data_IF_588916467512
#
_entry.id   IF_588916467512
#
_cell.length_a   1.000
_cell.length_b   1.000
_cell.length_c   1.000
_cell.angle_alpha   90.00
_cell.angle_beta   90.00
_cell.angle_gamma   90.00
#
_symmetry.space_group_name_H-M   'P 1'
#
loop_
_entity.id
_entity.type
_entity.pdbx_description
1 polymer ?
#
# COMPACT_ATOMS: atom_id res chain seq x y z
N UNK A 1 -29.20 27.19 5.05
CA UNK A 1 -27.54 25.85 5.61
C UNK A 1 -27.45 25.36 3.81
N UNK A 2 -26.28 25.81 3.22
CA UNK A 2 -26.28 24.75 2.03
C UNK A 2 -25.46 23.79 2.76
N UNK A 3 -26.30 22.45 1.68
CA UNK A 3 -26.42 20.85 1.95
C UNK A 3 -24.56 20.94 1.56
N UNK A 4 -23.49 20.15 2.91
CA UNK A 4 -22.52 19.93 2.82
C UNK A 4 -22.32 19.09 0.83
N UNK A 5 -21.32 19.79 0.24
CA UNK A 5 -21.11 19.09 -1.51
C UNK A 5 -20.43 17.69 -0.96
N UNK A 6 -20.22 17.31 -0.12
CA UNK A 6 -19.32 15.85 -0.06
C UNK A 6 -20.60 14.69 -0.08
N UNK A 7 -19.91 13.45 -0.71
CA UNK A 7 -20.86 12.47 -0.55
C UNK A 7 -21.12 11.84 0.38
N UNK A 8 -22.71 11.12 0.89
CA UNK A 8 -22.41 10.35 2.16
C UNK A 8 -21.41 9.51 2.38
N UNK A 9 -20.92 10.00 3.49
CA UNK A 9 -19.78 9.42 3.93
C UNK A 9 -20.24 7.88 4.47
N UNK A 10 -19.59 6.73 3.58
CA UNK A 10 -20.06 5.46 3.74
C UNK A 10 -18.40 4.49 4.56
N UNK A 11 -18.01 5.85 5.45
CA UNK A 11 -16.45 5.30 5.68
C UNK A 11 -16.26 5.56 7.22
N UNK A 12 -16.85 5.46 8.25
CA UNK A 12 -15.88 5.61 9.30
C UNK A 12 -14.60 5.20 10.10
N UNK A 13 -13.83 6.25 10.38
CA UNK A 13 -12.65 6.13 10.44
C UNK A 13 -12.75 5.53 12.43
N UNK A 14 -12.05 4.42 12.18
CA UNK A 14 -11.44 3.46 13.74
C UNK A 14 -10.90 4.83 14.70
N UNK A 15 -10.69 4.29 16.18
CA UNK A 15 -9.83 5.31 16.86
C UNK A 15 -8.30 6.00 16.64
N UNK A 16 -7.73 4.58 15.87
CA UNK A 16 -6.29 4.68 15.40
C UNK A 16 -6.17 5.94 14.01
N UNK A 17 -7.77 6.28 13.55
CA UNK A 17 -7.66 7.02 12.88
C UNK A 17 -7.29 8.57 12.97
N UNK A 18 -7.14 8.72 14.13
CA UNK A 18 -6.49 10.09 14.67
C UNK A 18 -5.35 10.60 15.03
N UNK A 19 -4.51 8.52 15.03
CA UNK A 19 -2.79 9.26 15.14
C UNK A 19 -1.87 9.84 14.43
N UNK A 20 -0.71 10.35 15.19
CA UNK A 20 -0.47 11.00 14.51
C UNK A 20 0.68 10.25 13.53
N UNK A 21 0.90 11.00 11.99
CA UNK A 21 1.45 10.28 10.62
C UNK A 21 3.01 10.58 10.50
N UNK A 22 3.53 11.15 11.83
CA UNK A 22 5.40 11.26 11.86
C UNK A 22 5.74 10.06 11.52
N UNK A 23 5.43 9.07 11.87
CA UNK A 23 6.26 7.35 12.17
C UNK A 23 5.31 6.54 11.10
N UNK A 24 6.35 5.56 10.60
CA UNK A 24 5.85 4.48 9.89
C UNK A 24 4.16 3.42 10.55
N UNK A 25 4.83 3.41 11.96
CA UNK A 25 3.43 2.63 12.85
C UNK A 25 2.14 3.07 12.94
N UNK A 26 2.64 4.49 13.26
CA UNK A 26 1.17 5.41 12.83
C UNK A 26 0.39 5.51 11.41
N UNK A 27 0.96 5.59 10.77
CA UNK A 27 0.68 5.70 9.06
C UNK A 27 0.38 4.10 8.74
N UNK A 28 0.98 3.02 9.33
CA UNK A 28 0.24 2.25 9.11
C UNK A 28 -0.99 1.70 10.06
N UNK A 29 -1.24 2.09 10.90
CA UNK A 29 -2.20 2.03 11.85
C UNK A 29 -3.31 2.67 11.44
N UNK A 30 -2.78 4.35 10.70
CA UNK A 30 -4.25 5.17 10.59
C UNK A 30 -4.95 4.28 9.10
N UNK A 31 -4.03 4.06 8.42
CA UNK A 31 -4.50 3.35 6.99
C UNK A 31 -5.38 2.10 7.56
N UNK A 32 -4.78 1.00 8.62
CA UNK A 32 -6.15 0.14 8.84
C UNK A 32 -7.06 0.48 9.36
N UNK A 33 -6.98 1.93 10.28
CA UNK A 33 -8.07 2.22 10.62
C UNK A 33 -9.55 3.04 9.43
N UNK A 34 -8.96 3.26 8.48
CA UNK A 34 -9.66 3.43 7.20
C UNK A 34 -10.14 2.27 6.56
N UNK A 35 -10.10 1.22 7.08
CA UNK A 35 -10.14 -0.25 6.44
C UNK A 35 -9.02 -0.18 5.19
N UNK A 36 -8.37 0.43 5.37
CA UNK A 36 -7.58 -0.06 3.98
C UNK A 36 -6.53 -1.81 4.51
N UNK A 37 -6.86 -2.56 3.83
CA UNK A 37 -6.01 -4.01 4.20
C UNK A 37 -4.82 -3.79 3.47
N UNK A 38 -3.72 -3.99 4.62
CA UNK A 38 -2.77 -4.17 4.02
C UNK A 38 -1.89 -5.57 4.66
N UNK A 39 -1.06 -6.31 3.87
CA UNK A 39 -0.06 -7.53 4.15
C UNK A 39 0.22 -7.52 5.47
N UNK A 40 0.37 -8.92 6.50
CA UNK A 40 0.68 -8.78 7.78
C UNK A 40 2.32 -8.88 7.74
N UNK A 41 2.86 -8.02 8.66
CA UNK A 41 4.59 -8.11 8.19
C UNK A 41 4.47 -7.26 10.40
N UNK A 42 5.64 -7.38 10.33
CA UNK A 42 6.57 -7.64 11.42
C UNK A 42 8.12 -7.10 11.66
N UNK A 43 8.78 -6.13 12.36
CA UNK A 43 9.77 -6.13 12.37
C UNK A 43 10.30 -7.18 13.33
N UNK A 44 11.41 -7.91 13.17
CA UNK A 44 12.07 -8.72 13.91
C UNK A 44 13.11 -8.11 13.81
N UNK A 45 13.69 -7.94 15.25
CA UNK A 45 15.27 -7.64 15.73
C UNK A 45 15.86 -9.25 15.98
N UNK A 46 15.31 -10.45 15.99
CA UNK A 46 16.41 -11.86 15.60
C UNK A 46 15.70 -12.62 14.53
N UNK A 47 16.37 -13.39 14.42
CA UNK A 47 16.09 -14.81 13.45
C UNK A 47 14.93 -15.41 13.69
N UNK A 48 14.85 -15.08 15.32
CA UNK A 48 14.06 -16.44 15.60
C UNK A 48 12.29 -15.75 15.92
N UNK A 49 12.30 -14.23 16.13
CA UNK A 49 11.17 -13.69 15.55
C UNK A 49 10.74 -13.56 14.41
N UNK A 50 11.57 -13.47 13.56
CA UNK A 50 11.39 -13.67 12.09
C UNK A 50 10.57 -14.39 11.56
N UNK A 51 11.62 -16.41 12.16
CA UNK A 51 10.99 -17.26 11.68
C UNK A 51 9.58 -18.30 12.64
N UNK A 52 8.86 -16.90 14.27
CA UNK A 52 7.97 -17.16 13.86
C UNK A 52 6.97 -16.61 13.45
N UNK A 53 7.36 -15.39 12.78
CA UNK A 53 6.63 -14.85 11.88
C UNK A 53 6.18 -16.05 10.81
N UNK A 54 7.47 -16.08 10.10
CA UNK A 54 7.44 -16.73 8.94
C UNK A 54 6.40 -17.71 8.80
N UNK A 55 6.96 -19.01 10.43
CA UNK A 55 6.07 -20.24 10.75
C UNK A 55 4.49 -20.24 10.88
N UNK A 56 3.88 -18.48 11.06
CA UNK A 56 2.42 -18.31 10.89
C UNK A 56 1.94 -18.15 9.54
N UNK A 57 2.52 -17.88 8.65
CA UNK A 57 2.17 -17.98 7.45
C UNK A 57 2.20 -19.00 6.46
N UNK A 58 0.83 -19.15 5.79
CA UNK A 58 0.87 -19.98 4.82
C UNK A 58 1.06 -19.75 3.41
N UNK A 59 1.92 -18.54 3.39
CA UNK A 59 2.24 -17.78 2.58
C UNK A 59 4.32 -17.73 2.58
N UNK A 60 4.65 -17.62 1.25
CA UNK A 60 6.29 -16.70 1.41
C UNK A 60 5.99 -15.73 2.23
N UNK A 61 7.21 -15.41 2.38
CA UNK A 61 7.99 -13.60 3.11
C UNK A 61 8.51 -12.84 2.25
N UNK A 62 8.12 -11.32 1.89
CA UNK A 62 9.28 -10.43 1.57
C UNK A 62 10.05 -10.08 2.71
N UNK A 63 11.58 -10.27 2.77
CA UNK A 63 12.67 -9.71 3.78
C UNK A 63 13.26 -8.19 3.54
N UNK A 64 12.92 -7.54 4.51
CA UNK A 64 13.21 -5.67 3.75
C UNK A 64 13.63 -5.78 5.44
N UNK A 65 14.88 -4.73 4.74
CA UNK A 65 15.80 -3.43 6.02
C UNK A 65 15.04 -2.85 6.80
N UNK A 66 14.70 -2.90 7.95
CA UNK A 66 13.88 -1.59 8.31
C UNK A 66 14.99 -0.65 9.12
N UNK A 67 15.25 0.28 8.52
CA UNK A 67 15.97 1.42 8.82
C UNK A 67 15.19 2.69 8.64
N UNK A 68 15.08 3.62 9.04
CA UNK A 68 14.57 4.87 9.18
C UNK A 68 15.40 5.82 8.54
N UNK A 69 17.16 5.49 8.28
CA UNK A 69 17.72 6.52 7.46
C UNK A 69 17.96 5.83 5.80
N UNK A 70 17.12 4.47 5.53
CA UNK A 70 17.11 4.25 4.03
C UNK A 70 15.72 4.14 3.87
N UNK A 71 15.45 5.11 2.74
CA UNK A 71 14.26 5.26 2.41
C UNK A 71 14.06 4.50 0.72
N UNK A 72 14.75 4.23 -0.14
CA UNK A 72 15.15 3.26 -1.32
C UNK A 72 15.98 1.96 -0.86
N UNK A 73 15.23 1.35 -0.20
CA UNK A 73 15.39 -0.23 0.11
C UNK A 73 16.07 -1.05 -1.13
N UNK A 74 15.21 -0.82 -2.28
CA UNK A 74 15.28 -2.01 -3.35
C UNK A 74 16.56 -1.76 -4.19
N UNK A 75 16.96 -0.49 -4.18
CA UNK A 75 18.77 0.26 -5.11
C UNK A 75 19.49 -0.76 -4.07
N UNK A 76 19.59 -0.85 -3.30
CA UNK A 76 20.87 -1.15 -1.66
C UNK A 76 20.71 -2.69 -1.92
N UNK A 77 19.90 -3.47 -2.59
CA UNK A 77 19.58 -4.67 -2.64
C UNK A 77 18.84 -5.24 -1.18
N UNK A 78 18.27 -3.82 -0.17
CA UNK A 78 18.01 -4.10 1.27
C UNK A 78 16.10 -4.99 0.85
N UNK A 79 15.63 -5.64 -0.23
CA UNK A 79 14.86 -6.39 -0.19
C UNK A 79 15.33 -7.80 -0.83
N UNK A 80 14.52 -8.70 -0.10
CA UNK A 80 15.01 -9.97 -0.47
C UNK A 80 13.11 -10.83 -1.06
N UNK A 81 12.32 -11.16 -1.77
CA UNK A 81 11.30 -11.79 -1.72
C UNK A 81 11.21 -13.16 -2.00
N UNK A 82 9.82 -13.56 -1.88
CA UNK A 82 9.44 -15.11 -2.24
C UNK A 82 10.31 -16.20 -1.19
N UNK A 83 10.49 -15.81 -0.04
CA UNK A 83 11.74 -16.81 0.68
C UNK A 83 10.51 -17.41 1.58
N UNK A 84 10.70 -19.00 1.33
CA UNK A 84 9.52 -19.99 1.93
C UNK A 84 10.00 -20.77 2.89
N UNK A 85 11.14 -20.76 3.31
CA UNK A 85 11.52 -21.58 4.53
C UNK A 85 12.62 -21.14 5.59
N UNK A 86 12.89 -21.35 6.66
CA UNK A 86 14.03 -20.87 7.43
C UNK A 86 15.49 -20.87 6.86
N UNK A 87 16.02 -22.00 6.17
CA UNK A 87 17.39 -21.37 5.47
C UNK A 87 17.35 -20.52 4.59
N UNK A 88 16.09 -20.18 3.89
CA UNK A 88 15.79 -18.80 3.04
C UNK A 88 15.79 -17.78 3.37
N UNK A 89 15.35 -17.62 4.82
CA UNK A 89 14.59 -17.01 5.70
C UNK A 89 16.35 -16.28 6.20
N UNK A 90 16.88 -16.95 7.00
CA UNK A 90 18.33 -16.58 7.25
C UNK A 90 19.10 -15.91 6.62
N UNK A 91 19.47 -16.67 5.07
CA UNK A 91 20.46 -15.99 4.21
C UNK A 91 19.46 -14.85 3.67
N UNK A 92 18.01 -14.11 3.34
CA UNK A 92 17.78 -13.06 2.87
C UNK A 92 18.02 -12.00 4.34
N UNK A 93 18.07 -12.37 5.96
CA UNK A 93 18.21 -11.31 6.71
C UNK A 93 19.60 -11.32 6.59
N UNK A 94 20.77 -12.12 6.24
CA UNK A 94 21.90 -11.59 6.20
C UNK A 94 22.40 -10.76 4.86
N UNK A 95 21.29 -11.14 4.25
CA UNK A 95 21.67 -10.50 2.52
C UNK A 95 20.87 -8.80 2.87
N UNK A 96 19.92 -8.85 3.52
CA UNK A 96 19.73 -7.06 3.49
C UNK A 96 20.61 -6.51 4.56
N UNK A 97 20.62 -6.97 5.50
CA UNK A 97 21.83 -6.70 6.67
C UNK A 97 23.04 -6.47 6.15
N UNK A 98 23.67 -6.79 5.76
CA UNK A 98 24.75 -7.12 5.04
C UNK A 98 24.76 -6.01 3.60
N UNK A 99 23.89 -5.17 2.90
CA UNK A 99 24.06 -4.72 1.91
C UNK A 99 23.42 -3.29 2.54
N UNK A 100 22.56 -3.51 3.36
CA UNK A 100 22.15 -2.51 4.37
C UNK A 100 23.73 -1.44 4.88
N UNK A 101 24.65 -2.38 5.77
CA UNK A 101 25.70 -1.47 6.36
C UNK A 101 26.78 -1.49 5.15
N UNK A 102 26.93 -2.21 3.91
CA UNK A 102 27.80 -1.87 2.44
C UNK A 102 27.35 -0.56 2.04
N UNK A 103 26.32 -0.20 2.08
CA UNK A 103 25.74 1.12 1.06
C UNK A 103 25.61 1.69 2.00
N UNK A 104 25.04 1.82 3.75
CA UNK A 104 24.83 3.03 4.55
C UNK A 104 25.42 2.29 6.05
N UNK A 105 26.97 2.80 6.04
CA UNK A 105 27.71 2.24 6.87
C UNK A 105 27.39 2.84 8.27
N UNK A 106 26.59 4.00 8.47
CA UNK A 106 25.89 4.95 9.61
C UNK A 106 24.59 4.91 9.69
N UNK A 107 24.28 4.51 8.87
CA UNK A 107 22.77 4.27 8.98
C UNK A 107 22.14 3.16 10.30
N UNK A 108 21.15 3.82 11.41
CA UNK A 108 20.43 3.29 12.08
C UNK A 108 19.50 2.01 11.91
N UNK A 109 19.81 0.82 11.76
CA UNK A 109 19.43 -0.32 11.41
C UNK A 109 18.13 -1.36 13.08
N UNK A 110 16.90 -1.13 12.84
CA UNK A 110 16.21 -1.40 13.79
C UNK A 110 15.76 -2.75 13.58
N UNK A 111 16.37 -3.69 12.51
CA UNK A 111 16.15 -5.21 12.24
C UNK A 111 15.50 -5.44 10.92
N UNK A 112 15.00 -6.53 10.80
CA UNK A 112 14.40 -7.21 9.08
C UNK A 112 13.26 -6.55 9.37
N UNK A 113 12.01 -6.17 8.38
CA UNK A 113 10.82 -6.01 8.17
C UNK A 113 10.60 -7.43 7.28
N UNK A 114 9.77 -8.55 8.28
CA UNK A 114 9.20 -9.54 7.23
C UNK A 114 7.43 -9.63 7.14
N UNK A 115 7.77 -9.62 5.93
CA UNK A 115 6.52 -9.48 5.15
C UNK A 115 5.64 -10.01 4.35
N UNK A 116 3.99 -10.45 4.73
CA UNK A 116 3.22 -11.65 3.73
C UNK A 116 3.26 -11.07 2.23
N UNK A 117 3.80 -12.34 1.23
CA UNK A 117 3.73 -12.28 -0.13
C UNK A 117 2.06 -11.73 -0.35
N UNK A 118 1.87 -10.82 -1.21
CA UNK A 118 0.61 -10.96 -1.77
C UNK A 118 0.84 -11.36 -3.04
N UNK A 119 0.06 -12.86 -3.75
CA UNK A 119 0.70 -13.35 -4.84
C UNK A 119 -0.80 -13.05 -5.89
N UNK A 120 -0.53 -12.96 -7.64
CA UNK A 120 -1.00 -13.01 -8.35
C UNK A 120 -2.64 -11.31 -7.96
N UNK A 121 -3.27 -11.33 -9.19
CA UNK A 121 -3.84 -10.14 -9.41
C UNK A 121 -3.78 -9.45 -10.65
N UNK A 122 -4.41 -7.88 -10.67
CA UNK A 122 -3.52 -6.78 -10.95
C UNK A 122 -2.91 -6.24 -10.04
N UNK A 123 -1.88 -5.24 -10.22
CA UNK A 123 -1.67 -4.36 -9.50
C UNK A 123 -1.75 -2.95 -10.08
N UNK A 124 -2.04 -1.99 -9.17
CA UNK A 124 -2.45 -0.54 -9.49
C UNK A 124 -2.04 0.12 -8.55
N UNK A 125 -1.88 1.44 -8.87
CA UNK A 125 -1.50 2.40 -7.99
C UNK A 125 -2.73 3.04 -7.46
N UNK A 126 -2.85 3.78 -6.39
CA UNK A 126 -3.87 4.40 -5.57
C UNK A 126 -2.93 5.88 -4.61
N UNK A 127 -2.95 6.71 -5.29
CA UNK A 127 -2.12 8.36 -4.93
C UNK A 127 -3.32 9.07 -4.86
N UNK A 128 -2.66 10.03 -3.54
CA UNK A 128 -3.01 11.58 -2.96
C UNK A 128 -2.15 12.18 -3.14
N UNK A 129 -2.53 13.71 -3.89
CA UNK A 129 -1.46 14.56 -3.80
C UNK A 129 -2.76 15.70 -3.27
N UNK A 130 -2.05 16.76 -2.97
CA UNK A 130 -2.76 17.77 -2.20
C UNK A 130 -2.23 18.99 -3.26
N UNK A 131 -3.58 19.37 -4.46
CA UNK A 131 -3.83 20.81 -5.69
C UNK A 131 -3.41 22.14 -4.80
N UNK A 132 -3.02 23.03 -5.00
CA UNK A 132 -3.12 24.58 -4.36
C UNK A 132 -4.47 24.85 -4.26
N UNK A 133 -4.89 24.38 -5.65
CA UNK A 133 -6.51 25.09 -5.74
C UNK A 133 -7.76 24.16 -5.34
N UNK A 134 -7.88 22.61 -5.69
CA UNK A 134 -8.61 22.05 -5.89
C UNK A 134 -8.81 21.20 -4.53
N UNK A 135 -7.31 21.09 -3.74
CA UNK A 135 -7.06 20.68 -2.47
C UNK A 135 -6.80 18.92 -2.79
N UNK A 136 -6.97 18.00 -1.80
CA UNK A 136 -6.78 17.13 -1.95
C UNK A 136 -7.15 16.12 -2.96
N UNK A 137 -6.78 15.41 -3.88
CA UNK A 137 -6.71 14.94 -5.14
C UNK A 137 -6.57 13.52 -5.32
N UNK A 138 -7.64 12.36 -5.18
CA UNK A 138 -7.09 11.11 -5.54
C UNK A 138 -6.95 10.43 -6.82
N UNK A 139 -5.32 9.51 -6.88
CA UNK A 139 -5.09 9.77 -7.94
C UNK A 139 -4.94 8.22 -7.72
N UNK A 140 -5.50 7.62 -9.07
CA UNK A 140 -5.71 6.06 -10.14
C UNK A 140 -5.10 5.79 -10.97
N UNK A 141 -4.04 4.62 -11.03
CA UNK A 141 -3.99 4.05 -12.43
C UNK A 141 -3.31 3.00 -12.36
N UNK A 142 -2.25 2.79 -13.77
CA UNK A 142 -1.71 1.39 -13.31
C UNK A 142 -0.27 1.09 -12.59
N UNK A 143 -0.37 0.03 -11.68
CA UNK A 143 0.95 -0.04 -10.89
C UNK A 143 1.69 -1.36 -11.58
N UNK A 144 2.76 -1.40 -10.94
CA UNK A 144 4.07 -2.71 -10.98
C UNK A 144 4.37 -1.97 -12.16
N UNK A 145 4.49 -3.43 -13.96
CA UNK A 145 5.29 -2.87 -15.04
C UNK A 145 4.63 -2.25 -15.92
N UNK A 146 2.47 -2.36 -15.45
CA UNK A 146 1.92 -1.39 -16.30
C UNK A 146 1.70 -0.22 -16.52
N UNK A 147 2.53 0.15 -15.53
CA UNK A 147 2.92 1.76 -15.34
C UNK A 147 3.75 2.50 -16.46
N UNK A 148 4.81 1.63 -16.26
CA UNK A 148 5.72 2.31 -17.70
C UNK A 148 5.20 1.79 -18.96
N UNK A 149 4.20 0.93 -19.19
CA UNK A 149 3.85 0.30 -20.83
C UNK A 149 2.45 1.33 -20.76
N UNK A 150 1.48 1.77 -19.95
CA UNK A 150 0.42 2.73 -20.30
C UNK A 150 0.12 4.08 -19.58
N UNK A 151 1.23 4.54 -18.69
CA UNK A 151 1.16 5.82 -18.23
C UNK A 151 -0.22 6.96 -18.23
N UNK A 152 -1.22 5.79 -18.20
CA UNK A 152 -2.62 6.57 -17.68
C UNK A 152 -2.80 7.11 -16.11
N UNK A 153 -3.23 8.01 -16.01
CA UNK A 153 -3.88 7.98 -14.25
C UNK A 153 -5.08 9.18 -14.23
N UNK A 154 -6.00 8.27 -13.91
CA UNK A 154 -7.09 9.44 -13.49
C UNK A 154 -7.11 10.15 -12.03
N UNK A 155 -7.82 10.99 -12.06
CA UNK A 155 -7.84 11.80 -11.01
C UNK A 155 -9.03 12.50 -10.31
N UNK A 156 -8.94 12.23 -9.04
CA UNK A 156 -10.72 13.12 -8.92
C UNK A 156 -10.76 13.75 -7.52
N UNK A 157 -11.33 14.73 -7.50
CA UNK A 157 -11.22 15.40 -6.37
C UNK A 157 -11.70 14.34 -4.75
N UNK A 158 -11.30 14.85 -3.80
CA UNK A 158 -11.51 14.19 -2.42
C UNK A 158 -12.59 15.01 -1.83
N UNK A 159 -13.53 14.15 -1.16
CA UNK A 159 -13.48 12.74 -1.26
C UNK A 159 -14.51 12.38 -2.44
N UNK A 160 -14.62 10.89 -2.40
CA UNK A 160 -15.05 10.56 -3.63
C UNK A 160 -15.91 9.38 -3.28
N UNK A 161 -17.60 9.16 -3.36
CA UNK A 161 -18.19 7.52 -2.71
C UNK A 161 -17.60 6.36 -3.62
N UNK A 162 -18.24 5.17 -3.27
CA UNK A 162 -17.10 3.97 -3.66
C UNK A 162 -18.26 4.26 -5.15
N UNK A 163 -19.40 4.58 -5.21
CA UNK A 163 -20.18 4.62 -6.79
C UNK A 163 -19.70 5.13 -7.68
N UNK A 164 -18.89 6.16 -7.18
CA UNK A 164 -18.17 7.14 -8.04
C UNK A 164 -16.75 6.62 -8.69
N UNK A 165 -16.20 6.00 -7.57
CA UNK A 165 -14.62 5.37 -7.71
C UNK A 165 -15.28 3.99 -8.66
N UNK A 166 -16.16 3.51 -8.46
CA UNK A 166 -16.67 2.46 -9.32
C UNK A 166 -16.49 2.74 -10.78
N UNK A 167 -17.15 3.83 -11.09
CA UNK A 167 -17.76 4.09 -12.54
C UNK A 167 -16.46 4.40 -12.94
N UNK A 168 -15.35 5.10 -12.14
CA UNK A 168 -13.95 5.43 -12.67
C UNK A 168 -13.13 4.40 -13.17
N UNK A 169 -13.30 3.25 -12.65
CA UNK A 169 -12.70 1.94 -12.91
C UNK A 169 -13.40 1.17 -13.82
N UNK A 170 -14.56 1.28 -13.98
CA UNK A 170 -15.08 0.39 -15.15
C UNK A 170 -15.05 1.61 -16.52
N UNK A 171 -14.90 2.82 -16.26
CA UNK A 171 -14.50 3.75 -17.62
C UNK A 171 -13.22 3.58 -17.82
N UNK A 172 -12.08 3.32 -17.12
CA UNK A 172 -10.36 3.49 -17.24
C UNK A 172 -9.82 2.80 -18.32
N UNK A 173 -8.78 2.98 -18.80
CA UNK A 173 -8.39 1.82 -19.36
C UNK A 173 -7.85 0.65 -18.84
N UNK A 174 -8.05 0.17 -17.46
CA UNK A 174 -7.71 -0.84 -17.07
C UNK A 174 -9.12 -1.59 -16.71
N UNK A 175 -10.48 -0.92 -17.23
CA UNK A 175 -11.66 -1.26 -17.38
C UNK A 175 -11.71 -3.21 -17.37
N UNK A 176 -11.14 -3.34 -19.32
CA UNK A 176 -11.30 -4.49 -19.28
C UNK A 176 -10.32 -5.54 -18.82
N UNK A 177 -9.34 -5.26 -18.21
CA UNK A 177 -8.55 -6.08 -17.15
C UNK A 177 -9.08 -6.57 -16.14
N UNK A 178 -9.85 -6.05 -15.79
CA UNK A 178 -10.93 -6.56 -14.53
C UNK A 178 -11.99 -7.42 -14.37
N UNK A 179 -12.57 -7.21 -15.52
CA UNK A 179 -13.42 -8.11 -15.89
C UNK A 179 -12.87 -9.79 -16.14
N UNK A 180 -11.48 -9.52 -16.53
CA UNK A 180 -10.39 -11.17 -16.69
C UNK A 180 -9.99 -10.82 -17.72
N UNK A 181 -8.54 -11.38 -18.14
CA UNK A 181 -7.88 -11.66 -19.45
C UNK A 181 -6.90 -12.76 -19.39
N UNK A 182 -7.25 -13.51 -21.03
CA UNK A 182 -7.04 -14.55 -21.16
C UNK A 182 -6.78 -15.87 -20.33
N UNK A 183 -7.96 -15.82 -19.44
CA UNK A 183 -8.41 -16.74 -19.02
C UNK A 183 -8.34 -17.26 -17.34
N UNK A 184 -7.65 -15.89 -16.58
CA UNK A 184 -8.09 -15.35 -15.64
C UNK A 184 -9.90 -14.50 -15.62
N UNK A 185 -10.13 -15.36 -14.15
CA UNK A 185 -11.67 -14.96 -14.00
C UNK A 185 -11.65 -12.94 -13.65
N UNK A 186 -12.83 -12.52 -13.07
CA UNK A 186 -12.90 -11.19 -12.81
C UNK A 186 -12.24 -10.86 -11.62
N UNK A 187 -11.95 -9.62 -11.44
CA UNK A 187 -11.09 -9.11 -10.17
C UNK A 187 -11.91 -8.38 -9.43
N UNK A 188 -12.02 -8.08 -8.09
CA UNK A 188 -12.51 -7.57 -6.64
C UNK A 188 -12.79 -6.60 -6.76
N UNK A 189 -13.30 -5.68 -7.90
CA UNK A 189 -13.98 -4.34 -7.93
C UNK A 189 -14.50 -3.77 -7.18
N UNK A 190 -15.16 -4.18 -6.62
CA UNK A 190 -16.15 -3.72 -5.46
C UNK A 190 -14.89 -3.47 -4.07
N UNK A 191 -14.39 -4.27 -3.83
CA UNK A 191 -12.97 -3.57 -2.85
C UNK A 191 -12.14 -2.77 -3.23
N UNK A 192 -11.64 -3.10 -4.60
CA UNK A 192 -10.91 -1.57 -5.25
C UNK A 192 -11.70 -0.42 -5.14
N UNK A 193 -13.03 -0.19 -5.98
CA UNK A 193 -13.73 1.27 -5.19
C UNK A 193 -13.97 1.74 -3.69
N UNK A 194 -14.08 0.47 -2.71
CA UNK A 194 -13.85 0.74 -1.80
C UNK A 194 -12.85 1.46 -0.71
N UNK A 195 -11.36 0.80 -1.53
CA UNK A 195 -9.98 1.15 -0.64
C UNK A 195 -10.05 2.38 -1.58
N UNK A 196 -10.40 3.18 -2.72
CA UNK A 196 -10.22 4.30 -3.23
C UNK A 196 -11.12 5.28 -2.76
N UNK A 197 -12.19 5.24 -2.03
CA UNK A 197 -13.07 6.21 -1.38
C UNK A 197 -12.58 5.78 0.03
N UNK A 198 -12.21 4.89 0.77
CA UNK A 198 -11.59 4.97 1.86
C UNK A 198 -10.56 5.78 2.30
N UNK A 199 -9.44 6.01 1.25
CA UNK A 199 -8.00 6.34 0.92
C UNK A 199 -8.39 8.16 0.85
N UNK A 200 -9.61 8.18 0.10
CA UNK A 200 -10.00 9.98 -0.53
C UNK A 200 -10.84 10.27 1.03
N UNK A 201 -11.43 9.62 1.76
CA UNK A 201 -11.95 10.06 3.02
C UNK A 201 -10.82 10.55 3.93
N UNK A 202 -9.53 9.16 4.02
CA UNK A 202 -8.54 9.91 5.01
C UNK A 202 -7.86 10.99 4.22
N UNK A 203 -7.15 11.54 3.12
CA UNK A 203 -7.11 12.49 2.78
C UNK A 203 -7.95 13.93 2.99
N UNK A 204 -9.25 13.80 2.91
CA UNK A 204 -10.37 14.61 3.20
C UNK A 204 -10.20 14.76 4.88
N UNK A 205 -9.95 14.07 5.54
CA UNK A 205 -10.23 14.40 6.96
C UNK A 205 -8.60 14.34 7.77
N UNK A 206 -7.50 14.26 6.81
CA UNK A 206 -6.28 14.45 7.66
C UNK A 206 -5.45 15.65 6.47
N UNK A 207 -6.26 17.27 7.02
CA UNK A 207 -5.22 17.90 6.14
C UNK A 207 -3.25 18.21 6.08
N UNK A 208 -2.97 17.34 7.20
CA UNK A 208 -1.51 17.45 6.66
C UNK A 208 -1.05 16.37 6.28
N UNK A 209 -1.65 15.19 4.82
CA UNK A 209 -1.12 14.40 4.42
C UNK A 209 -1.11 14.78 2.84
N UNK A 210 -0.22 15.52 2.98
CA UNK A 210 0.41 16.30 1.48
C UNK A 210 0.42 15.17 0.23
N UNK A 211 1.10 14.04 0.75
CA UNK A 211 1.38 13.00 -0.19
C UNK A 211 1.06 11.84 0.20
N UNK A 212 0.19 11.01 -0.25
CA UNK A 212 -0.09 9.13 0.03
C UNK A 212 0.28 8.57 -1.10
N UNK A 213 0.89 7.94 -1.38
CA UNK A 213 1.21 6.61 -2.92
C UNK A 213 1.10 5.05 -1.55
N UNK A 214 -0.19 4.58 -2.41
CA UNK A 214 -0.37 3.11 -2.51
C UNK A 214 -0.17 2.13 -3.22
N UNK A 215 1.14 1.78 -3.62
CA UNK A 215 2.06 1.01 -4.90
C UNK A 215 3.13 0.45 -4.68
N UNK A 216 2.97 -1.33 -4.90
CA UNK A 216 1.13 -1.47 -6.14
C UNK A 216 0.28 -1.77 -4.73
N UNK A 217 -1.21 -1.71 -5.10
CA UNK A 217 -2.22 -2.00 -4.83
C UNK A 217 -2.55 -3.50 -5.79
N UNK A 218 -2.50 -4.87 -5.22
CA UNK A 218 -2.84 -6.04 -5.29
C UNK A 218 -4.41 -6.01 -5.79
N UNK A 219 -5.29 -6.61 -6.83
CA UNK A 219 -6.51 -6.42 -7.27
C UNK A 219 -6.62 -7.85 -6.85
N UNK A 220 -7.40 -8.48 -6.02
CA UNK A 220 -7.35 -10.16 -6.61
C UNK A 220 -8.62 -10.42 -6.50
N UNK A 221 -8.47 -11.94 -7.39
CA UNK A 221 -10.43 -12.41 -7.63
C UNK A 221 -10.87 -11.94 -7.08
N UNK A 222 -12.16 -11.68 -7.51
CA UNK A 222 -13.88 -11.63 -6.63
C UNK A 222 -14.05 -12.07 -5.61
N UNK A 223 -14.28 -11.73 -4.89
CA UNK A 223 -14.35 -11.90 -3.61
C UNK A 223 -13.37 -11.86 -2.40
N UNK A 224 -12.05 -12.38 -2.75
CA UNK A 224 -10.69 -11.86 -2.45
C UNK A 224 -10.43 -10.98 -1.58
N UNK A 225 -10.91 -9.62 -2.45
CA UNK A 225 -10.57 -8.31 -1.72
C UNK A 225 -9.40 -7.47 -2.66
N UNK A 226 -8.67 -6.78 -2.00
CA UNK A 226 -7.69 -5.71 -2.23
C UNK A 226 -6.49 -5.47 -1.41
N UNK A 227 -5.26 -5.61 -1.46
CA UNK A 227 -4.46 -4.87 -0.66
C UNK A 227 -3.13 -4.21 -1.45
N UNK A 228 -3.18 -3.04 0.04
CA UNK A 228 -2.25 -2.39 -0.34
C UNK A 228 -0.74 -2.75 0.14
N UNK A 229 -0.17 -3.21 -0.80
CA UNK A 229 1.07 -4.14 -0.60
C UNK A 229 2.55 -3.23 -0.34
N UNK A 230 2.49 -2.01 -0.70
CA UNK A 230 3.19 -0.93 0.09
C UNK A 230 3.14 1.00 0.39
N UNK A 231 3.23 1.40 1.14
CA UNK A 231 2.76 2.73 1.31
C UNK A 231 3.89 3.57 1.50
N UNK A 232 3.70 4.78 0.85
CA UNK A 232 4.60 5.77 1.44
C UNK A 232 3.73 7.05 1.68
N UNK A 233 3.74 7.96 3.08
CA UNK A 233 3.21 8.88 3.39
C UNK A 233 4.47 10.08 3.43
N UNK A 234 3.99 11.16 2.39
CA UNK A 234 4.32 12.92 2.75
C UNK A 234 3.44 13.97 3.41
N UNK A 235 4.07 13.86 4.94
CA UNK A 235 3.13 14.81 6.02
C UNK A 235 3.92 16.12 5.75
N UNK A 236 2.96 16.73 5.27
CA UNK A 236 3.19 18.86 5.26
C UNK A 236 3.20 19.24 6.31
N UNK A 237 4.24 20.87 6.43
CA UNK A 237 3.85 21.43 7.36
C UNK A 237 2.76 21.98 7.99
#
# INVERSE_FOLDING_TARGET
MLADPRPSRDVEPGVAGEAPLGNVENQKAVLEAYGVRLPREMVAATIDEAEEFRAALDSAVAVKIASPDIAHRTEIGGVVTDVLGEDELAVACDTVNNNARRHHPDARIEGVLVQEMVNGGLEVLIGVKRDPVFGPMIVFGPGGTLVELIGDVNMLPCPVSEAVAYRLLDESVLGPLFKGFRGSGPLDLKALASTIARVSWLAADRPEIAELDLNPVAVLGDGDGCVAVDYKFTVGD
#
